data_IF_394771408100
#
_entry.id   IF_394771408100
#
_cell.length_a   1.000
_cell.length_b   1.000
_cell.length_c   1.000
_cell.angle_alpha   90.00
_cell.angle_beta   90.00
_cell.angle_gamma   90.00
#
_symmetry.space_group_name_H-M   'P 1'
#
loop_
_entity.id
_entity.type
_entity.pdbx_description
1 polymer ?
#
# COMPACT_ATOMS: atom_id res chain seq x y z
N UNK A 1 7.17 -23.06 11.31
CA UNK A 1 7.08 -21.96 11.11
C UNK A 1 6.10 -21.46 9.85
N UNK A 2 6.19 -20.09 9.78
CA UNK A 2 5.46 -19.71 9.18
C UNK A 2 5.28 -19.56 7.96
N UNK A 3 5.03 -19.86 7.25
CA UNK A 3 4.82 -19.67 5.34
C UNK A 3 5.11 -17.85 4.89
N UNK A 4 5.79 -17.71 4.06
CA UNK A 4 6.49 -16.73 3.38
C UNK A 4 6.10 -16.50 1.97
N UNK A 5 5.01 -16.11 1.42
CA UNK A 5 5.18 -15.63 -0.11
C UNK A 5 5.24 -14.11 -0.48
N UNK A 6 6.02 -14.32 -1.02
CA UNK A 6 5.67 -13.04 -2.55
C UNK A 6 5.08 -13.07 -4.00
N UNK A 7 4.23 -11.88 -3.69
CA UNK A 7 3.14 -11.45 -4.87
C UNK A 7 3.34 -10.63 -5.55
N UNK A 8 3.28 -10.55 -6.84
CA UNK A 8 3.77 -9.04 -7.24
C UNK A 8 2.20 -8.37 -7.59
N UNK A 9 2.26 -7.06 -7.30
CA UNK A 9 0.84 -6.61 -7.27
C UNK A 9 0.21 -6.56 -8.66
N UNK A 10 -0.93 -6.23 -8.87
CA UNK A 10 -1.53 -6.17 -10.20
C UNK A 10 -2.62 -5.09 -10.39
N UNK A 11 -3.22 -4.85 -11.64
CA UNK A 11 -4.24 -3.79 -11.43
C UNK A 11 -5.60 -4.65 -10.43
N UNK A 12 -5.94 -5.44 -10.05
CA UNK A 12 -6.75 -6.43 -9.85
C UNK A 12 -6.93 -6.10 -7.95
N UNK A 13 -5.80 -5.55 -7.62
CA UNK A 13 -4.97 -5.95 -6.24
C UNK A 13 -5.44 -4.42 -5.47
N UNK A 14 -5.03 -3.08 -6.77
CA UNK A 14 -5.05 -1.78 -6.34
C UNK A 14 -5.97 -1.52 -5.27
N UNK A 15 -7.10 -2.15 -4.73
CA UNK A 15 -7.21 -1.49 -3.57
C UNK A 15 -6.94 -2.03 -2.28
N UNK A 16 -6.61 -3.24 -2.02
CA UNK A 16 -5.44 -3.69 -1.36
C UNK A 16 -4.42 -2.88 -1.30
N UNK A 17 -3.91 -3.28 -1.94
CA UNK A 17 -2.54 -1.87 -2.21
C UNK A 17 -2.67 -0.45 -1.59
N UNK A 18 -3.97 0.09 -1.82
CA UNK A 18 -3.89 1.45 -1.46
C UNK A 18 -4.55 1.23 0.19
N UNK A 19 -5.21 0.11 0.50
CA UNK A 19 -5.70 -0.22 2.04
C UNK A 19 -4.53 0.02 2.88
N UNK A 20 -3.67 -0.98 2.34
CA UNK A 20 -2.14 -1.68 2.87
C UNK A 20 -1.36 -0.05 3.52
N UNK A 21 -1.10 0.41 2.02
CA UNK A 21 -0.14 1.57 2.24
C UNK A 21 -0.86 2.62 3.31
N UNK A 22 -1.75 2.64 2.92
CA UNK A 22 -3.15 3.98 4.45
C UNK A 22 -2.60 3.74 5.63
N UNK A 23 -2.87 1.95 5.81
CA UNK A 23 -2.50 1.86 6.87
C UNK A 23 -1.42 2.16 7.68
N UNK A 24 -0.44 1.95 7.11
CA UNK A 24 0.77 1.47 7.12
C UNK A 24 1.86 2.60 7.63
N UNK A 25 1.12 3.38 6.59
CA UNK A 25 1.53 5.04 6.60
C UNK A 25 1.17 5.93 7.77
N UNK A 26 -0.41 5.72 7.88
CA UNK A 26 -0.57 6.48 9.43
C UNK A 26 -0.38 5.52 10.36
N UNK A 27 0.01 3.88 10.79
CA UNK A 27 0.37 3.77 12.33
C UNK A 27 1.84 4.30 12.18
N UNK A 28 3.06 4.93 10.89
CA UNK A 28 4.03 5.42 11.27
C UNK A 28 4.00 6.81 11.42
N UNK A 29 3.18 7.95 11.27
CA UNK A 29 3.04 8.96 11.20
C UNK A 29 2.19 9.66 11.82
N UNK A 30 0.94 8.88 12.27
CA UNK A 30 -0.13 9.73 13.33
C UNK A 30 0.42 10.05 14.38
N UNK A 31 1.66 9.84 15.04
CA UNK A 31 1.65 10.00 16.38
C UNK A 31 2.55 11.46 16.37
N UNK A 32 3.01 12.13 14.90
CA UNK A 32 3.58 13.43 14.77
C UNK A 32 2.64 14.37 13.25
N UNK A 33 1.72 13.92 13.50
CA UNK A 33 0.52 14.49 12.46
C UNK A 33 -0.98 14.49 12.59
N UNK A 34 -1.56 15.69 11.98
CA UNK A 34 -2.94 15.04 12.43
C UNK A 34 -3.78 14.42 11.61
N UNK A 35 -4.84 14.02 11.58
CA UNK A 35 -6.08 13.56 11.05
C UNK A 35 -6.21 14.16 9.69
N UNK A 36 -5.96 15.08 9.59
CA UNK A 36 -6.49 16.13 8.51
C UNK A 36 -4.98 16.54 7.40
N UNK A 37 -3.81 16.50 8.19
CA UNK A 37 -2.74 16.69 7.45
C UNK A 37 -2.46 14.77 6.78
N UNK A 38 -2.88 14.23 7.46
CA UNK A 38 -2.52 11.94 6.88
C UNK A 38 -3.52 12.43 5.87
N UNK A 39 -4.90 12.79 6.03
CA UNK A 39 -6.05 12.40 5.30
C UNK A 39 -5.76 13.59 3.81
N UNK A 40 -5.44 14.53 3.61
CA UNK A 40 -4.75 15.62 2.54
C UNK A 40 -3.51 14.84 2.10
N UNK A 41 -2.24 14.20 2.45
CA UNK A 41 -1.65 13.39 1.92
C UNK A 41 -1.82 12.19 1.41
N UNK A 42 -2.93 11.40 1.46
CA UNK A 42 -3.89 10.17 1.35
C UNK A 42 -4.62 10.74 -0.31
N UNK A 43 -5.07 11.41 0.07
CA UNK A 43 -6.23 12.23 -0.94
C UNK A 43 -4.84 12.38 -1.99
N UNK A 44 -4.20 13.12 -2.23
CA UNK A 44 -2.96 13.50 -3.20
C UNK A 44 -2.14 12.39 -3.88
N UNK A 45 -1.59 11.22 -2.70
CA UNK A 45 -0.38 10.57 -3.15
C UNK A 45 -1.37 9.12 -3.60
N UNK A 46 -2.00 8.67 -2.57
CA UNK A 46 -2.90 7.17 -2.51
C UNK A 46 -4.09 7.65 -3.31
N UNK A 47 -4.44 7.99 -4.06
CA UNK A 47 -5.53 7.25 -4.87
C UNK A 47 -4.78 6.53 -6.09
N UNK A 48 -6.10 6.07 -5.95
CA UNK A 48 -6.08 4.74 -7.20
C UNK A 48 -5.38 4.71 -8.68
N UNK A 49 -5.80 6.32 -9.15
CA UNK A 49 -4.92 6.77 -10.17
C UNK A 49 -3.56 6.53 -9.88
N UNK A 50 -2.86 7.29 -9.11
CA UNK A 50 -1.72 7.36 -8.63
C UNK A 50 -0.97 6.05 -8.33
N UNK A 51 -1.92 5.30 -7.64
CA UNK A 51 -1.09 3.61 -7.48
C UNK A 51 -1.30 3.11 -8.61
N UNK A 52 -2.04 2.86 -9.79
CA UNK A 52 -2.06 2.22 -10.76
C UNK A 52 -0.73 3.19 -11.72
N UNK A 53 -0.70 4.06 -11.62
CA UNK A 53 0.57 4.44 -12.70
C UNK A 53 1.96 3.71 -12.18
N UNK A 54 1.63 3.23 -10.63
CA UNK A 54 3.10 3.12 -10.03
C UNK A 54 2.85 1.65 -10.56
N UNK A 55 2.62 0.97 -10.41
CA UNK A 55 2.11 -0.72 -10.86
C UNK A 55 1.95 -0.96 -12.29
N UNK A 56 1.42 -0.09 -13.40
CA UNK A 56 1.55 -0.16 -14.38
C UNK A 56 3.11 -0.10 -15.06
N UNK A 57 3.63 1.22 -14.50
CA UNK A 57 5.24 1.36 -14.78
C UNK A 57 5.66 0.05 -14.86
N UNK A 58 6.79 0.18 -15.62
CA UNK A 58 7.63 -1.03 -16.72
C UNK A 58 9.10 -0.48 -15.98
N UNK A 59 9.26 0.52 -15.36
CA UNK A 59 10.78 0.25 -14.27
C UNK A 59 10.24 0.23 -13.32
N UNK A 60 8.59 -0.03 -12.63
CA UNK A 60 8.66 -0.09 -10.88
C UNK A 60 8.21 -1.68 -11.04
N UNK A 61 8.68 -1.81 -9.82
CA UNK A 61 8.26 -3.48 -9.60
C UNK A 61 8.07 -3.65 -7.57
N UNK A 62 6.71 -4.08 -7.99
CA UNK A 62 6.22 -3.72 -6.58
C UNK A 62 5.15 -4.74 -5.99
N UNK A 63 5.68 -5.37 -4.83
CA UNK A 63 5.01 -6.92 -4.55
C UNK A 63 4.29 -6.84 -2.66
N UNK A 64 3.07 -7.22 -2.58
CA UNK A 64 3.05 -7.98 -1.49
C UNK A 64 4.28 -8.83 -0.83
N UNK A 65 3.99 -8.90 0.44
CA UNK A 65 4.34 -10.04 0.90
C UNK A 65 3.60 -10.36 2.45
N UNK A 66 3.15 -11.57 2.23
CA UNK A 66 2.52 -12.52 2.92
C UNK A 66 2.72 -13.51 3.63
N UNK A 67 2.46 -13.44 5.10
CA UNK A 67 2.65 -14.44 6.07
C UNK A 67 1.54 -15.28 6.19
N UNK A 68 1.57 -16.34 6.17
CA UNK A 68 0.57 -17.47 6.84
C UNK A 68 -0.65 -17.02 5.57
N UNK A 69 -0.60 -17.06 4.55
CA UNK A 69 -1.74 -16.72 3.34
C UNK A 69 -2.53 -15.04 3.93
N UNK A 70 -2.05 -14.58 4.45
CA UNK A 70 -2.28 -13.48 5.03
C UNK A 70 -1.37 -11.94 4.79
N UNK A 71 -2.39 -10.75 3.72
CA UNK A 71 -1.20 -9.31 3.51
C UNK A 71 -0.87 -9.13 4.67
N UNK A 72 0.64 -8.56 4.99
CA UNK A 72 1.29 -7.63 6.38
C UNK A 72 0.89 -6.64 6.17
N UNK A 73 0.36 -5.42 7.13
CA UNK A 73 0.82 -4.72 7.22
C UNK A 73 2.50 -4.31 7.64
#
# INVERSE_FOLDING_TARGET
>A
MSEIEVEKVTLDKLSIFQELNIQTFRETFAFDNTEEELQQFFDDSYTLEQLEKGVADLESDVHFVLVDGRYTD
#
